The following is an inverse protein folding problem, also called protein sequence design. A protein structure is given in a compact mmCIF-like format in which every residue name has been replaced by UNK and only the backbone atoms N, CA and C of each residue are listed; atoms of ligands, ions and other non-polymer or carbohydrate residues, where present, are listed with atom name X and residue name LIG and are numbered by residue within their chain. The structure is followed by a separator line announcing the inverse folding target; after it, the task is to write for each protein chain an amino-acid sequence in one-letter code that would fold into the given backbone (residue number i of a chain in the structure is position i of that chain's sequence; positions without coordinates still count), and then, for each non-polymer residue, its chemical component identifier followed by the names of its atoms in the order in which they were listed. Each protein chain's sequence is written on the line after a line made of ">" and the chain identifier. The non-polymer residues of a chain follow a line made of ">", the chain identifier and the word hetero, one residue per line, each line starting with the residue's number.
data_IF_585900471766
#
_entry.id   IF_585900471766
#
_cell.length_a   1.000
_cell.length_b   1.000
_cell.length_c   1.000
_cell.angle_alpha   90.00
_cell.angle_beta   90.00
_cell.angle_gamma   90.00
#
_symmetry.space_group_name_H-M   'P 1'
#
loop_
_entity.id
_entity.type
_entity.pdbx_description
1 polymer ?
#
# COMPACT_ATOMS: atom_id res chain seq x y z
N UNK A 1 27.22 13.19 -1.38
CA UNK A 1 28.22 13.09 0.14
C UNK A 1 26.65 13.30 0.82
N UNK A 2 27.38 12.89 1.96
CA UNK A 2 26.59 12.69 3.07
C UNK A 2 25.50 13.74 3.51
N UNK A 3 25.94 15.42 2.99
CA UNK A 3 25.22 16.57 2.89
C UNK A 3 24.05 15.79 2.14
N UNK A 4 23.83 15.58 0.89
CA UNK A 4 22.94 15.17 -0.37
C UNK A 4 21.75 14.20 0.59
N UNK A 5 22.50 13.65 1.45
CA UNK A 5 21.64 12.40 1.82
C UNK A 5 20.32 13.14 2.78
N UNK A 6 20.95 13.82 3.88
CA UNK A 6 20.37 15.32 4.77
C UNK A 6 19.24 15.84 3.98
N UNK A 7 19.78 16.32 2.73
CA UNK A 7 19.30 17.34 2.52
C UNK A 7 17.88 16.62 1.52
N UNK A 8 18.07 14.87 1.18
CA UNK A 8 17.01 14.34 0.44
C UNK A 8 16.39 13.70 1.47
N UNK A 9 16.80 13.72 2.77
CA UNK A 9 15.51 12.92 4.31
C UNK A 9 15.07 14.59 4.32
N UNK A 10 15.61 15.50 4.51
CA UNK A 10 14.73 16.56 4.73
C UNK A 10 13.61 16.86 3.72
N UNK A 11 13.81 17.06 2.30
CA UNK A 11 13.01 17.15 1.37
C UNK A 11 11.85 16.30 1.43
N UNK A 12 12.41 14.54 1.71
CA UNK A 12 11.08 14.02 1.95
C UNK A 12 10.68 14.25 3.30
N UNK A 13 10.58 14.29 4.21
CA UNK A 13 10.39 14.73 5.46
C UNK A 13 8.97 15.84 5.62
N UNK A 14 9.98 16.85 5.02
CA UNK A 14 9.24 18.28 4.76
C UNK A 14 7.94 18.20 4.10
N UNK A 15 8.18 17.25 3.16
CA UNK A 15 6.53 17.14 2.40
C UNK A 15 5.54 16.51 2.95
N UNK A 16 5.90 15.99 3.88
CA UNK A 16 4.79 15.05 4.64
C UNK A 16 4.34 15.60 6.15
N UNK A 17 5.40 16.75 6.21
CA UNK A 17 4.91 17.65 7.00
C UNK A 17 4.19 18.80 6.79
N UNK A 18 4.27 19.19 5.55
CA UNK A 18 3.18 20.34 5.19
C UNK A 18 1.82 19.90 4.52
N UNK A 19 1.83 18.69 4.46
CA UNK A 19 0.25 17.34 4.19
C UNK A 19 0.10 17.53 5.21
N UNK A 20 0.66 17.19 6.51
CA UNK A 20 0.01 16.97 7.61
C UNK A 20 -0.47 18.18 8.27
N UNK A 21 0.02 19.51 7.90
CA UNK A 21 -0.52 20.99 8.54
C UNK A 21 -1.76 21.29 7.79
N UNK A 22 -1.21 20.81 6.07
CA UNK A 22 -2.38 21.24 5.19
C UNK A 22 -4.02 20.74 5.93
N UNK A 23 -4.00 19.28 6.48
CA UNK A 23 -4.88 18.05 6.54
C UNK A 23 -5.82 18.16 7.99
N UNK A 24 -4.74 19.15 8.65
CA UNK A 24 -5.28 19.49 10.18
C UNK A 24 -6.35 20.77 9.78
N UNK A 25 -5.36 21.77 9.00
CA UNK A 25 -5.67 22.95 8.81
C UNK A 25 -7.81 22.65 8.12
N UNK A 26 -7.42 21.98 7.28
CA UNK A 26 -9.02 21.20 6.91
C UNK A 26 -9.72 20.93 8.19
N UNK A 27 -9.64 20.10 8.65
CA UNK A 27 -10.03 19.19 9.37
C UNK A 27 -10.61 20.48 10.79
N UNK A 28 -9.79 20.94 11.37
CA UNK A 28 -10.16 22.55 12.14
C UNK A 28 -10.89 23.13 11.42
N UNK A 29 -10.85 23.87 9.94
CA UNK A 29 -11.75 24.31 9.65
C UNK A 29 -13.11 24.07 9.19
N UNK A 30 -13.11 22.61 8.50
CA UNK A 30 -14.42 22.35 8.27
C UNK A 30 -15.26 22.00 9.59
N UNK A 31 -14.85 21.77 10.61
CA UNK A 31 -15.14 20.66 12.23
C UNK A 31 -15.71 19.75 12.42
N UNK A 32 -14.95 19.14 11.50
CA UNK A 32 -15.00 17.25 11.35
C UNK A 32 -14.47 16.60 12.61
N UNK A 33 -14.08 17.03 13.50
CA UNK A 33 -13.47 16.65 14.69
C UNK A 33 -14.06 17.37 15.97
N UNK A 34 -15.30 16.83 16.93
CA UNK A 34 -15.60 17.05 17.92
C UNK A 34 -14.30 16.65 18.98
N UNK A 35 -14.78 17.03 20.70
CA UNK A 35 -13.70 17.23 21.48
C UNK A 35 -12.32 16.28 21.75
N UNK A 36 -11.30 16.14 21.25
CA UNK A 36 -10.36 15.19 21.37
C UNK A 36 -10.09 14.73 22.83
N UNK A 37 -10.34 13.65 23.23
CA UNK A 37 -10.28 12.36 24.19
C UNK A 37 -9.05 11.80 24.24
N UNK A 38 -7.54 12.05 24.60
CA UNK A 38 -7.01 11.27 24.75
C UNK A 38 -6.86 10.28 26.09
N UNK A 39 -8.31 8.83 25.87
CA UNK A 39 -8.24 7.99 26.39
C UNK A 39 -6.96 6.94 26.21
N UNK A 40 -6.26 6.62 27.16
CA UNK A 40 -5.59 4.87 27.11
C UNK A 40 -6.18 4.35 27.05
N UNK A 41 -7.50 3.74 27.73
CA UNK A 41 -8.35 2.62 27.23
C UNK A 41 -8.55 2.87 25.19
N UNK A 42 -8.80 4.00 24.82
CA UNK A 42 -9.26 4.21 23.38
C UNK A 42 -7.77 3.57 22.69
N UNK A 43 -6.77 4.54 22.87
CA UNK A 43 -5.19 4.02 22.43
C UNK A 43 -5.22 2.55 22.51
N UNK A 44 -5.37 1.75 23.42
CA UNK A 44 -4.72 0.40 23.64
C UNK A 44 -5.69 -0.30 22.57
N UNK A 45 -7.41 -0.02 22.43
CA UNK A 45 -8.69 -0.38 21.76
C UNK A 45 -8.48 -0.22 20.57
N UNK A 46 -7.64 0.80 19.76
CA UNK A 46 -7.50 0.88 18.38
C UNK A 46 -5.82 0.28 18.06
N UNK A 47 -5.02 0.64 19.05
CA UNK A 47 -3.70 -0.30 18.37
C UNK A 47 -4.37 -2.23 18.73
N UNK A 48 -5.30 -2.57 19.54
CA UNK A 48 -5.82 -4.49 19.22
C UNK A 48 -6.43 -4.18 17.90
N UNK A 49 -7.87 -3.19 17.62
CA UNK A 49 -8.29 -3.12 16.46
C UNK A 49 -7.53 -3.33 15.01
N UNK A 50 -6.55 -2.50 14.80
CA UNK A 50 -4.97 -2.56 14.06
C UNK A 50 -4.43 -3.63 13.96
N UNK A 51 -4.46 -4.72 14.79
CA UNK A 51 -3.22 -5.77 14.94
C UNK A 51 -3.22 -6.57 13.77
N UNK A 52 -4.60 -6.75 13.08
CA UNK A 52 -4.29 -7.66 12.26
C UNK A 52 -4.00 -7.27 10.53
N UNK A 53 -4.20 -5.60 10.69
CA UNK A 53 -3.79 -4.98 9.64
C UNK A 53 -1.80 -4.64 9.89
N UNK A 54 -1.74 -4.68 11.24
CA UNK A 54 -0.35 -4.40 11.56
C UNK A 54 0.30 -5.97 10.70
N UNK A 55 -0.05 -7.10 11.17
CA UNK A 55 0.59 -8.13 11.21
C UNK A 55 0.61 -8.71 9.53
N UNK A 56 -0.35 -8.02 8.95
CA UNK A 56 -0.71 -8.40 7.53
C UNK A 56 0.34 -7.24 6.59
N UNK A 57 0.27 -6.18 7.09
CA UNK A 57 1.64 -4.92 6.30
C UNK A 57 2.86 -5.77 6.41
N UNK A 58 2.95 -6.00 8.05
CA UNK A 58 4.51 -6.91 8.19
C UNK A 58 5.02 -7.53 7.49
N UNK A 59 3.79 -8.69 7.60
CA UNK A 59 3.90 -9.85 6.40
C UNK A 59 4.57 -9.59 5.09
N UNK A 60 3.96 -8.34 4.57
CA UNK A 60 3.93 -8.11 3.29
C UNK A 60 5.19 -7.52 3.37
N UNK A 61 5.65 -6.81 4.11
CA UNK A 61 7.29 -6.06 4.40
C UNK A 61 8.07 -7.02 3.84
N UNK A 62 8.05 -8.04 5.25
CA UNK A 62 8.92 -9.17 5.01
C UNK A 62 9.30 -10.04 4.34
N UNK A 63 8.31 -10.77 3.51
CA UNK A 63 8.57 -11.27 2.02
C UNK A 63 8.82 -10.36 1.00
N UNK A 64 8.61 -9.16 0.78
CA UNK A 64 9.14 -8.02 -0.15
C UNK A 64 10.40 -8.10 -0.38
N UNK A 65 11.05 -7.31 1.20
CA UNK A 65 12.52 -6.91 1.08
C UNK A 65 13.09 -7.59 2.01
N UNK A 66 12.39 -8.90 3.12
CA UNK A 66 13.62 -9.99 3.47
C UNK A 66 14.02 -10.62 2.05
N UNK A 67 13.32 -11.40 1.11
CA UNK A 67 13.84 -11.98 0.08
C UNK A 67 15.10 -11.44 -0.42
N UNK A 68 15.33 -10.13 -0.90
CA UNK A 68 16.80 -9.36 -0.95
C UNK A 68 17.42 -9.75 0.04
N UNK A 69 17.12 -9.42 1.52
CA UNK A 69 18.03 -10.18 2.22
C UNK A 69 18.73 -11.48 2.43
N UNK A 70 18.04 -12.25 2.25
CA UNK A 70 18.17 -13.65 1.98
C UNK A 70 18.78 -13.97 0.66
N UNK A 71 18.51 -13.26 -0.30
CA UNK A 71 18.97 -13.34 -1.66
C UNK A 71 20.56 -12.69 -1.55
N UNK A 72 20.96 -12.03 -0.99
CA UNK A 72 22.17 -11.63 -0.65
C UNK A 72 23.10 -12.28 -0.33
N UNK A 73 23.00 -12.89 0.94
CA UNK A 73 23.37 -14.03 1.97
C UNK A 73 23.85 -15.07 1.04
N UNK A 74 23.13 -15.49 0.35
CA UNK A 74 22.68 -16.68 -0.59
C UNK A 74 23.80 -17.01 -1.85
N UNK A 75 22.75 -16.28 -2.72
CA UNK A 75 23.57 -15.88 -4.00
C UNK A 75 24.38 -14.47 -4.29
N UNK A 76 24.37 -13.67 -3.38
CA UNK A 76 25.59 -12.44 -3.63
C UNK A 76 24.77 -10.90 -4.11
N UNK A 77 25.78 -10.03 -4.37
CA UNK A 77 24.91 -8.88 -4.72
C UNK A 77 24.45 -8.97 -6.41
N UNK A 78 25.40 -9.62 -7.23
CA UNK A 78 24.70 -9.82 -8.29
C UNK A 78 22.93 -10.15 -8.37
N UNK A 79 22.77 -11.28 -7.85
CA UNK A 79 21.65 -11.98 -7.48
C UNK A 79 20.17 -10.75 -7.58
N UNK A 80 20.83 -10.30 -6.42
CA UNK A 80 20.25 -9.36 -5.55
C UNK A 80 19.80 -7.78 -6.45
N UNK A 81 20.73 -7.45 -7.79
CA UNK A 81 20.67 -6.50 -8.48
C UNK A 81 19.60 -6.86 -9.35
N UNK A 82 19.68 -8.07 -10.20
CA UNK A 82 18.88 -8.97 -11.36
C UNK A 82 17.49 -8.56 -10.05
N UNK A 83 17.28 -9.03 -9.35
CA UNK A 83 15.88 -9.37 -8.61
C UNK A 83 15.18 -7.97 -8.00
N UNK A 84 15.76 -7.23 -7.95
CA UNK A 84 15.29 -5.80 -7.33
C UNK A 84 14.73 -4.93 -8.93
N UNK A 85 15.62 -5.31 -9.79
CA UNK A 85 15.59 -4.70 -11.14
C UNK A 85 13.92 -5.01 -11.45
N UNK A 86 13.77 -6.54 -11.85
CA UNK A 86 12.57 -7.39 -11.92
C UNK A 86 11.25 -6.89 -11.04
N UNK A 87 11.65 -6.83 -9.97
CA UNK A 87 10.92 -6.78 -8.99
C UNK A 87 10.01 -4.71 -8.89
N UNK A 88 11.08 -3.88 -9.60
CA UNK A 88 10.89 -3.01 -9.43
C UNK A 88 9.60 -2.77 -10.27
N UNK A 89 9.90 -3.10 -11.88
CA UNK A 89 8.93 -3.50 -12.80
C UNK A 89 7.95 -4.05 -12.47
N UNK A 90 7.52 -4.77 -11.53
CA UNK A 90 6.53 -5.56 -11.25
C UNK A 90 5.53 -4.64 -10.18
N UNK A 91 6.42 -3.86 -9.03
CA UNK A 91 6.07 -2.71 -8.30
C UNK A 91 5.27 -1.72 -9.32
N UNK A 92 5.56 -0.82 -10.06
CA UNK A 92 5.66 -0.25 -10.98
C UNK A 92 4.12 -0.50 -11.48
N UNK A 93 3.73 -2.13 -12.26
CA UNK A 93 2.01 -2.28 -12.77
C UNK A 93 1.69 -2.81 -11.55
N UNK A 94 1.69 -3.38 -9.99
CA UNK A 94 0.47 -3.39 -9.24
C UNK A 94 0.58 -1.69 -8.71
N UNK A 95 1.70 -1.19 -8.79
CA UNK A 95 0.95 0.66 -8.75
C UNK A 95 -0.43 1.04 -9.43
N UNK A 96 -0.22 0.52 -10.47
CA UNK A 96 -1.70 0.92 -11.36
C UNK A 96 -2.45 0.28 -11.29
N UNK A 97 -2.90 -0.55 -10.34
CA UNK A 97 -4.15 -1.16 -9.60
C UNK A 97 -4.35 -0.64 -8.38
N UNK A 98 -3.71 -0.33 -7.72
CA UNK A 98 -3.99 0.65 -5.97
C UNK A 98 -5.32 1.85 -6.64
N UNK A 99 -5.24 2.72 -7.23
CA UNK A 99 -6.34 3.32 -7.59
C UNK A 99 -7.77 2.83 -7.51
N UNK A 100 -7.36 1.94 -8.57
CA UNK A 100 -8.94 0.80 -8.47
C UNK A 100 -9.39 0.63 -6.99
N UNK A 101 -8.64 -0.45 -6.54
CA UNK A 101 -8.95 -0.78 -5.12
C UNK A 101 -8.81 0.01 -4.38
N UNK A 102 -8.08 1.17 -4.42
CA UNK A 102 -9.15 2.63 -3.51
C UNK A 102 -10.59 2.84 -3.55
N UNK A 103 -10.75 3.00 -4.59
CA UNK A 103 -12.11 3.38 -5.56
C UNK A 103 -13.39 2.67 -4.92
N UNK A 104 -12.96 1.26 -5.52
CA UNK A 104 -13.71 0.27 -4.92
C UNK A 104 -13.78 -0.24 -3.68
N UNK A 105 -12.94 -0.24 -3.02
CA UNK A 105 -13.35 -0.76 -1.15
C UNK A 105 -14.33 0.11 -0.76
N UNK A 106 -14.36 1.29 -0.83
CA UNK A 106 -16.05 2.11 0.05
C UNK A 106 -17.02 1.92 -0.23
N UNK A 107 -17.06 1.38 -1.43
CA UNK A 107 -18.30 1.02 -2.45
C UNK A 107 -18.97 -0.44 -1.97
N UNK A 108 -17.76 -1.55 -2.00
CA UNK A 108 -18.16 -2.46 -1.49
C UNK A 108 -18.43 -2.56 -0.14
N UNK A 109 -18.22 -2.36 0.98
CA UNK A 109 -18.06 -1.96 1.96
C UNK A 109 -19.71 -1.55 2.46
N UNK A 110 -20.26 -0.12 1.66
CA UNK A 110 -21.01 -0.02 1.76
C UNK A 110 -22.66 -0.85 0.66
N UNK A 111 -22.27 -1.41 0.00
CA UNK A 111 -22.95 -2.27 -0.52
C UNK A 111 -23.10 -3.77 0.40
N UNK A 112 -21.71 -4.05 0.92
CA UNK A 112 -22.49 -5.34 1.65
C UNK A 112 -23.65 -4.81 2.97
N UNK A 113 -23.49 -3.65 3.23
CA UNK A 113 -24.37 -3.55 4.84
C UNK A 113 -25.37 -3.22 4.24
N UNK A 114 -25.67 -2.93 2.62
CA UNK A 114 -27.08 -2.66 2.82
C UNK A 114 -27.82 -3.68 1.77
N UNK A 115 -27.16 -4.42 1.17
CA UNK A 115 -27.76 -5.86 0.14
C UNK A 115 -25.94 -6.84 0.14
N UNK A 116 -26.30 -7.78 0.72
CA UNK A 116 -25.34 -8.80 1.13
C UNK A 116 -24.88 -9.35 -0.54
N UNK A 117 -26.11 -9.74 -0.85
CA UNK A 117 -26.35 -10.27 -2.13
C UNK A 117 -25.69 -8.91 -3.46
N UNK A 118 -25.75 -8.10 -3.38
CA UNK A 118 -25.13 -7.89 -4.29
C UNK A 118 -23.69 -6.81 -4.23
N UNK A 119 -23.43 -7.02 -3.15
CA UNK A 119 -22.31 -6.48 -2.52
C UNK A 119 -21.30 -8.13 -3.26
N UNK A 120 -21.52 -9.35 -2.86
CA UNK A 120 -21.11 -10.66 -3.14
C UNK A 120 -20.85 -10.71 -4.35
N UNK A 121 -22.09 -10.02 -5.03
CA UNK A 121 -21.50 -9.77 -6.60
C UNK A 121 -20.18 -8.80 -7.40
N UNK A 122 -20.54 -7.75 -6.54
CA UNK A 122 -19.37 -6.15 -6.76
C UNK A 122 -18.38 -7.11 -6.56
N UNK A 123 -18.17 -7.72 -5.10
CA UNK A 123 -16.55 -8.25 -5.04
C UNK A 123 -16.21 -9.63 -6.18
N UNK A 124 -17.29 -9.98 -6.40
CA UNK A 124 -17.38 -11.72 -7.61
C UNK A 124 -16.15 -10.35 -8.66
N UNK A 125 -17.20 -9.39 -9.58
CA UNK A 125 -17.19 -8.56 -10.33
C UNK A 125 -15.67 -7.78 -10.62
N UNK A 126 -15.55 -7.15 -9.78
CA UNK A 126 -14.31 -6.63 -9.22
C UNK A 126 -13.02 -7.22 -9.38
N UNK A 127 -13.14 -8.90 -8.57
CA UNK A 127 -12.08 -9.66 -8.85
C UNK A 127 -11.86 -10.18 -9.88
N UNK A 128 -12.53 -10.13 -10.70
CA UNK A 128 -12.57 -11.17 -12.02
C UNK A 128 -12.24 -9.62 -12.74
N UNK A 129 -12.36 -8.88 -12.78
CA UNK A 129 -11.61 -7.41 -13.37
C UNK A 129 -10.07 -7.38 -13.26
N UNK A 130 -10.02 -7.24 -11.53
CA UNK A 130 -8.17 -6.96 -11.41
C UNK A 130 -7.48 -8.19 -12.13
N UNK A 131 -8.53 -9.49 -11.84
CA UNK A 131 -7.38 -10.52 -12.26
C UNK A 131 -7.11 -10.77 -13.48
N UNK A 132 -8.07 -10.52 -14.81
CA UNK A 132 -8.14 -10.15 -16.11
C UNK A 132 -6.96 -8.96 -16.41
N UNK A 133 -7.14 -8.03 -15.81
CA UNK A 133 -5.94 -6.66 -16.23
C UNK A 133 -4.47 -6.88 -15.46
N UNK A 134 -4.24 -7.68 -14.46
CA UNK A 134 -3.16 -8.80 -13.78
C UNK A 134 -2.25 -9.26 -14.72
N UNK A 135 -3.63 -10.24 -15.22
CA UNK A 135 -3.22 -10.87 -16.22
C UNK A 135 -2.90 -10.76 -17.68
N UNK A 136 -3.19 -9.77 -17.77
CA UNK A 136 -2.72 -8.94 -18.85
C UNK A 136 -1.12 -8.44 -18.90
N UNK A 137 -1.28 -7.93 -17.45
CA UNK A 137 0.16 -7.01 -17.22
C UNK A 137 0.84 -8.61 -17.08
N UNK A 138 0.31 -9.53 -16.59
CA UNK A 138 1.50 -10.88 -16.49
C UNK A 138 2.08 -11.31 -18.39
N UNK A 139 1.28 -11.01 -19.19
CA UNK A 139 1.27 -11.92 -20.38
C UNK A 139 2.07 -10.78 -21.17
N UNK A 140 1.79 -9.80 -20.83
CA UNK A 140 2.86 -8.31 -21.45
C UNK A 140 4.39 -8.19 -21.19
N UNK A 141 5.07 -8.82 -19.63
CA UNK A 141 5.51 -8.93 -18.92
C UNK A 141 6.46 -10.07 -19.84
N UNK A 142 5.85 -11.21 -19.93
CA UNK A 142 6.17 -12.54 -20.35
C UNK A 142 7.04 -12.45 -21.98
N UNK A 143 6.18 -11.88 -22.57
CA UNK A 143 6.42 -11.35 -23.91
C UNK A 143 7.82 -10.66 -24.55
N UNK A 144 7.85 -9.76 -23.32
CA UNK A 144 8.46 -8.14 -23.22
C UNK A 144 10.08 -8.93 -22.85
N UNK A 145 9.88 -10.16 -22.13
CA UNK A 145 10.59 -10.21 -21.40
C UNK A 145 11.90 -11.54 -22.96
N UNK A 146 12.36 -11.03 -23.42
CA UNK A 146 13.54 -11.16 -24.65
C UNK A 146 14.08 -12.77 -24.17
N UNK A 147 13.87 -13.69 -24.26
CA UNK A 147 14.47 -15.14 -23.69
C UNK A 147 15.71 -14.59 -24.03
#
# INVERSE_FOLDING_TARGET
>A
TKSDIAIAGFIQSSANLVAGIIALAIVVHEGWIGKVTLSLHNVRRSLADGFHVFISTSAISLYSTGIVIILGFISGPTSVGNFNAANTIRNALQGLLNPITQAIYPRISSTLVLNRVKGVILIKKSLTCLSLIGGAFSLILLLGASI
#
